data_IF_644728788599
#
_entry.id   IF_644728788599
#
_cell.length_a   1.000
_cell.length_b   1.000
_cell.length_c   1.000
_cell.angle_alpha   90.00
_cell.angle_beta   90.00
_cell.angle_gamma   90.00
#
_symmetry.space_group_name_H-M   'P 1'
#
loop_
_entity.id
_entity.type
_entity.pdbx_description
1 polymer ?
#
# COMPACT_ATOMS: atom_id res chain seq x y z
N UNK A 1 -12.08 -41.48 -26.75
CA UNK A 1 -11.92 -40.63 -27.11
C UNK A 1 -12.23 -39.45 -25.95
N UNK A 2 -10.63 -39.41 -25.39
CA UNK A 2 -10.48 -38.59 -24.44
C UNK A 2 -10.08 -37.14 -24.63
N UNK A 3 -11.14 -36.18 -24.43
CA UNK A 3 -10.31 -34.77 -24.59
C UNK A 3 -10.00 -34.46 -23.42
N UNK A 4 -8.52 -33.97 -23.84
CA UNK A 4 -6.93 -33.34 -23.09
C UNK A 4 -7.65 -31.68 -22.93
N UNK A 5 -7.88 -31.63 -21.85
CA UNK A 5 -8.35 -30.48 -21.40
C UNK A 5 -6.99 -30.05 -20.90
N UNK A 6 -5.97 -28.58 -22.30
CA UNK A 6 -5.04 -28.15 -21.51
C UNK A 6 -5.25 -26.46 -20.97
N UNK A 7 -5.25 -26.86 -19.65
CA UNK A 7 -5.59 -25.99 -18.38
C UNK A 7 -4.14 -24.86 -18.90
N UNK A 8 -4.94 -23.99 -19.79
CA UNK A 8 -3.73 -22.50 -19.49
C UNK A 8 -3.63 -22.22 -17.88
N UNK A 9 -2.51 -21.60 -17.85
CA UNK A 9 -2.38 -20.86 -16.81
C UNK A 9 -2.90 -19.58 -16.94
N UNK A 10 -3.85 -19.10 -16.16
CA UNK A 10 -4.28 -17.42 -16.44
C UNK A 10 -3.31 -16.83 -15.51
N UNK A 11 -2.83 -16.12 -15.73
CA UNK A 11 -1.75 -14.84 -15.39
C UNK A 11 -2.55 -13.91 -15.09
N UNK A 12 -2.69 -13.52 -14.06
CA UNK A 12 -3.63 -12.61 -13.05
C UNK A 12 -2.21 -11.30 -12.97
N UNK A 13 -1.94 -11.17 -13.86
CA UNK A 13 -1.08 -9.43 -13.77
C UNK A 13 -1.61 -8.72 -13.13
N UNK A 14 -1.84 -8.74 -11.95
CA UNK A 14 -1.98 -7.33 -11.36
C UNK A 14 -0.43 -6.60 -10.72
N UNK A 15 0.08 -5.94 -11.92
CA UNK A 15 1.01 -4.79 -11.44
C UNK A 15 0.69 -3.99 -10.80
N UNK A 16 1.40 -3.61 -9.62
CA UNK A 16 1.12 -2.14 -9.33
C UNK A 16 1.36 -0.75 -10.10
N UNK A 17 0.67 -0.48 -10.83
CA UNK A 17 0.68 0.89 -11.39
C UNK A 17 1.91 1.51 -10.60
N UNK A 18 3.17 2.45 -10.90
CA UNK A 18 3.53 3.35 -10.36
C UNK A 18 2.29 4.69 -10.95
N UNK A 19 2.52 5.49 -9.61
CA UNK A 19 1.69 6.63 -9.53
C UNK A 19 0.16 6.26 -9.59
N UNK A 20 -0.09 5.30 -8.59
CA UNK A 20 -1.72 4.93 -8.62
C UNK A 20 -2.71 6.00 -8.14
N UNK A 21 -1.91 6.78 -7.25
CA UNK A 21 -2.65 8.35 -7.28
C UNK A 21 -2.01 9.56 -7.43
N UNK A 22 -2.81 10.31 -8.01
CA UNK A 22 -2.75 12.02 -8.43
C UNK A 22 -3.00 12.95 -8.01
N UNK A 23 -2.40 14.05 -7.38
CA UNK A 23 -3.29 15.03 -7.04
C UNK A 23 -4.10 15.78 -8.17
N UNK A 24 -5.46 15.98 -7.73
CA UNK A 24 -6.18 17.05 -8.79
C UNK A 24 -5.37 18.01 -9.21
N UNK A 25 -5.33 18.96 -10.00
CA UNK A 25 -4.97 19.90 -10.48
C UNK A 25 -6.29 20.64 -9.93
N UNK A 26 -5.65 21.76 -8.95
CA UNK A 26 -6.11 22.51 -7.97
C UNK A 26 -7.05 22.09 -6.73
N UNK A 27 -6.53 20.60 -6.49
CA UNK A 27 -6.77 20.18 -4.85
C UNK A 27 -6.80 20.68 -4.09
N UNK A 28 -7.59 21.41 -3.12
CA UNK A 28 -7.35 22.37 -1.84
C UNK A 28 -6.48 21.91 -1.03
N UNK A 29 -5.77 23.02 -0.53
CA UNK A 29 -4.86 22.39 0.65
C UNK A 29 -5.17 21.49 1.70
N UNK A 30 -6.51 21.92 2.10
CA UNK A 30 -7.27 20.97 3.01
C UNK A 30 -7.29 19.82 2.53
N UNK A 31 -7.58 19.26 1.25
CA UNK A 31 -8.32 18.02 0.90
C UNK A 31 -6.94 17.08 0.81
N UNK A 32 -5.16 17.97 0.19
CA UNK A 32 -4.12 17.53 0.56
C UNK A 32 -3.82 17.03 2.00
N UNK A 33 -3.80 17.58 2.95
CA UNK A 33 -3.99 17.75 4.38
C UNK A 33 -4.17 16.84 5.16
N UNK A 34 -5.80 16.25 4.63
CA UNK A 34 -6.96 15.43 4.87
C UNK A 34 -5.98 13.91 4.47
N UNK A 35 -5.74 13.97 3.38
CA UNK A 35 -5.08 12.85 2.89
C UNK A 35 -3.90 12.50 3.54
N UNK A 36 -3.09 13.55 3.68
CA UNK A 36 -1.42 12.95 4.60
C UNK A 36 -2.00 12.61 5.58
N UNK A 37 -3.07 13.18 6.46
CA UNK A 37 -3.70 12.44 7.98
C UNK A 37 -4.20 10.92 7.74
N UNK A 38 -4.97 10.60 6.71
CA UNK A 38 -5.54 9.44 6.41
C UNK A 38 -4.26 8.50 6.36
N UNK A 39 -3.46 8.84 5.49
CA UNK A 39 -2.30 7.95 4.74
C UNK A 39 -1.54 7.68 6.31
N UNK A 40 -0.81 8.83 7.27
CA UNK A 40 0.03 8.23 8.07
C UNK A 40 -1.52 7.69 9.46
N UNK A 41 -2.64 7.89 9.40
CA UNK A 41 -3.58 6.93 10.14
C UNK A 41 -3.08 5.45 9.45
N UNK A 42 -3.25 5.47 8.37
CA UNK A 42 -3.13 3.91 7.95
C UNK A 42 -1.76 3.45 8.17
N UNK A 43 -0.89 4.21 8.05
CA UNK A 43 0.79 3.75 8.39
C UNK A 43 1.20 3.21 9.71
N UNK A 44 0.35 4.10 10.42
CA UNK A 44 0.50 3.75 11.90
C UNK A 44 -0.75 2.67 12.25
N UNK A 45 -1.67 2.37 11.88
CA UNK A 45 -2.15 1.28 11.99
C UNK A 45 -2.13 -0.31 11.64
N UNK A 46 -1.00 0.10 10.36
CA UNK A 46 -0.59 -1.36 9.85
C UNK A 46 0.60 -1.98 10.96
N UNK A 47 1.43 -0.15 11.19
CA UNK A 47 2.37 -0.64 11.70
C UNK A 47 2.49 -1.29 13.15
N UNK A 48 1.23 -1.34 14.27
CA UNK A 48 1.04 -1.23 15.40
C UNK A 48 0.50 -2.82 15.38
N UNK A 49 -0.26 -3.21 14.05
CA UNK A 49 -0.20 -4.89 13.77
C UNK A 49 1.00 -5.43 13.95
N UNK A 50 2.55 -4.92 13.96
CA UNK A 50 3.79 -5.65 14.02
C UNK A 50 4.40 -5.68 15.50
N UNK A 51 3.62 -4.78 16.45
CA UNK A 51 4.02 -4.39 17.74
C UNK A 51 2.93 -5.22 19.04
N UNK A 52 3.76 -5.96 19.64
CA UNK A 52 3.07 -6.67 21.13
C UNK A 52 2.68 -7.72 20.79
N UNK A 53 1.82 -7.83 21.43
CA UNK A 53 0.71 -9.06 21.63
C UNK A 53 -0.44 -9.07 20.01
N UNK A 54 -0.61 -7.76 19.00
CA UNK A 54 -1.02 -8.03 17.94
C UNK A 54 -0.19 -8.36 16.57
N UNK A 55 1.40 -8.10 17.30
CA UNK A 55 3.05 -8.72 16.37
C UNK A 55 2.74 -10.40 16.07
N UNK A 56 2.06 -11.18 17.03
CA UNK A 56 2.05 -12.42 16.84
C UNK A 56 1.22 -13.08 15.40
N UNK A 57 0.36 -12.52 15.47
CA UNK A 57 0.01 -12.29 13.74
C UNK A 57 0.95 -12.13 12.63
N UNK A 58 1.53 -10.94 12.63
CA UNK A 58 2.30 -10.24 12.00
C UNK A 58 3.88 -11.81 12.17
N UNK A 59 3.85 -12.04 12.57
CA UNK A 59 5.67 -13.08 13.10
C UNK A 59 5.12 -14.60 12.84
N UNK A 60 3.54 -14.99 12.79
CA UNK A 60 3.49 -16.28 12.59
C UNK A 60 3.11 -15.60 10.88
N UNK A 61 3.11 -15.06 10.01
CA UNK A 61 3.07 -15.30 8.61
C UNK A 61 4.44 -15.60 7.74
N UNK A 62 4.04 -16.55 7.23
CA UNK A 62 5.46 -16.71 5.79
C UNK A 62 6.21 -15.57 5.74
N UNK A 63 6.90 -15.23 5.58
CA UNK A 63 8.62 -14.75 5.28
C UNK A 63 7.68 -13.43 3.94
N UNK A 64 7.53 -14.39 2.92
CA UNK A 64 7.15 -14.06 1.43
C UNK A 64 5.87 -12.98 2.11
N UNK A 65 4.97 -13.17 3.04
CA UNK A 65 3.94 -11.99 3.76
C UNK A 65 4.02 -11.40 4.23
N UNK A 66 5.38 -11.45 5.29
CA UNK A 66 6.04 -10.40 5.87
C UNK A 66 7.05 -9.35 5.19
N UNK A 67 7.41 -9.51 4.19
CA UNK A 67 8.37 -8.84 3.07
C UNK A 67 7.08 -8.11 2.47
N UNK A 68 6.26 -8.42 1.79
CA UNK A 68 5.06 -7.92 1.41
C UNK A 68 4.33 -6.55 2.30
N UNK A 69 4.29 -7.11 3.08
CA UNK A 69 3.69 -6.14 4.61
C UNK A 69 4.25 -5.01 4.72
N UNK A 70 5.03 -4.98 4.54
CA UNK A 70 6.69 -4.35 4.48
C UNK A 70 6.55 -3.10 3.70
N UNK A 71 7.15 -3.99 2.75
CA UNK A 71 6.83 -3.41 1.35
C UNK A 71 5.31 -2.72 1.39
N UNK A 72 4.36 -2.80 1.74
CA UNK A 72 2.87 -2.13 2.02
C UNK A 72 3.38 -0.65 2.67
N UNK A 73 3.77 -1.01 3.50
CA UNK A 73 4.13 -0.13 4.70
C UNK A 73 5.16 0.75 4.19
N UNK A 74 6.16 0.36 3.44
CA UNK A 74 7.28 1.46 2.79
C UNK A 74 6.67 2.48 1.55
N UNK A 75 6.00 1.63 1.20
CA UNK A 75 4.74 2.59 -0.08
C UNK A 75 4.09 3.33 0.62
N UNK A 76 3.20 3.40 1.61
CA UNK A 76 2.53 4.69 2.51
C UNK A 76 3.16 5.42 2.96
N UNK A 77 4.18 5.23 3.19
CA UNK A 77 5.41 5.95 4.03
C UNK A 77 5.74 6.87 2.91
N UNK A 78 5.79 6.70 1.66
CA UNK A 78 6.53 7.21 0.50
C UNK A 78 5.21 8.22 -0.29
N UNK A 79 3.92 7.43 -0.42
CA UNK A 79 2.88 8.67 -0.46
C UNK A 79 2.57 9.81 0.60
N UNK A 80 3.46 9.26 1.63
CA UNK A 80 2.82 10.59 3.19
C UNK A 80 4.47 11.83 2.36
N UNK A 81 5.21 11.57 2.32
CA UNK A 81 6.67 11.90 2.03
C UNK A 81 6.17 12.55 0.57
N UNK A 82 5.68 12.04 -0.51
CA UNK A 82 5.05 12.80 -1.80
C UNK A 82 3.97 13.97 -0.90
N UNK A 83 3.11 13.11 -0.80
CA UNK A 83 1.86 14.66 -0.11
C UNK A 83 2.48 15.87 0.59
N UNK A 84 3.49 15.32 1.15
CA UNK A 84 4.04 16.57 2.26
C UNK A 84 4.84 17.28 1.29
N UNK A 85 5.47 16.65 0.16
CA UNK A 85 6.25 18.10 -0.90
C UNK A 85 5.34 18.76 -1.49
N UNK A 86 4.37 18.00 -1.92
CA UNK A 86 3.44 18.99 -2.71
C UNK A 86 2.83 19.77 -1.72
N UNK A 87 2.45 19.77 -0.43
CA UNK A 87 2.04 20.85 0.16
C UNK A 87 3.07 22.13 0.94
N UNK A 88 4.05 21.78 0.98
CA UNK A 88 5.48 22.91 0.80
C UNK A 88 5.59 23.29 -0.44
N UNK A 89 5.25 23.09 -1.33
CA UNK A 89 5.37 23.38 -2.71
C UNK A 89 4.63 24.30 -3.14
N UNK A 90 3.32 24.73 -2.60
CA UNK A 90 1.89 25.29 -2.64
C UNK A 90 2.55 26.62 -1.78
#
# INVERSE_FOLDING_TARGET
MTADIKQHPQTMGFTAATGLYAIAPGAAHTDMLDQLSARLTQLEAMLSSTCGCAGETFRSMSASRQDAFMWACLSLAKEAEDLSSALNDC
#
